data_IF_806826804750
#
_entry.id   IF_806826804750
#
_cell.length_a   1.000
_cell.length_b   1.000
_cell.length_c   1.000
_cell.angle_alpha   90.00
_cell.angle_beta   90.00
_cell.angle_gamma   90.00
#
_symmetry.space_group_name_H-M   'P 1'
#
loop_
_entity.id
_entity.type
_entity.pdbx_description
1 polymer ?
#
# COMPACT_ATOMS: atom_id res chain seq x y z
N UNK A 1 4.69 9.37 -3.48
CA UNK A 1 5.94 8.59 -3.88
C UNK A 1 6.73 7.67 -3.15
N UNK A 2 6.95 6.78 -3.63
CA UNK A 2 8.01 5.87 -3.13
C UNK A 2 9.03 5.78 -3.22
N UNK A 3 9.81 6.25 -1.97
CA UNK A 3 11.12 6.22 -1.75
C UNK A 3 11.34 7.76 -2.79
N UNK A 4 12.61 8.92 -1.79
CA UNK A 4 12.62 10.07 -2.88
C UNK A 4 13.79 9.56 -3.93
N UNK A 5 14.09 9.93 -5.03
CA UNK A 5 15.47 10.34 -5.82
C UNK A 5 16.48 11.28 -4.73
N UNK A 6 17.50 11.10 -5.15
CA UNK A 6 18.20 12.52 -4.22
C UNK A 6 17.38 13.68 -4.84
N UNK A 7 17.16 14.52 -5.94
CA UNK A 7 16.69 15.24 -5.85
C UNK A 7 15.77 15.93 -5.34
N UNK A 8 14.58 14.77 -5.15
CA UNK A 8 13.34 14.91 -4.87
C UNK A 8 13.43 15.10 -3.30
N UNK A 9 14.22 14.31 -2.74
CA UNK A 9 14.81 14.29 -0.90
C UNK A 9 15.27 15.54 -0.61
N UNK A 10 16.50 16.07 -1.86
CA UNK A 10 16.86 17.68 -1.27
C UNK A 10 15.92 18.89 -1.18
N UNK A 11 14.94 18.73 -2.48
CA UNK A 11 13.80 19.38 -2.89
C UNK A 11 13.18 19.25 -1.82
N UNK A 12 12.66 18.45 -0.92
CA UNK A 12 11.71 17.79 0.17
C UNK A 12 12.16 18.48 1.58
N UNK A 13 13.47 18.52 1.65
CA UNK A 13 14.36 19.08 2.77
C UNK A 13 14.66 20.65 2.82
N UNK A 14 14.90 21.53 1.56
CA UNK A 14 14.98 22.58 1.50
C UNK A 14 13.61 23.05 1.52
N UNK A 15 12.57 22.63 1.44
CA UNK A 15 11.32 23.14 1.08
C UNK A 15 10.50 23.00 2.56
N UNK A 16 11.14 22.37 3.78
CA UNK A 16 10.79 21.64 4.89
C UNK A 16 11.20 23.29 5.66
N UNK A 17 12.56 23.35 5.54
CA UNK A 17 13.55 24.21 5.83
C UNK A 17 12.93 25.61 6.16
N UNK A 18 12.80 26.24 4.29
CA UNK A 18 11.93 27.34 3.95
C UNK A 18 10.34 27.80 4.90
N UNK A 19 9.39 26.29 5.23
CA UNK A 19 8.13 26.67 5.76
C UNK A 19 8.52 26.44 7.51
N UNK A 20 9.66 26.45 7.56
CA UNK A 20 9.79 26.25 9.57
C UNK A 20 9.71 24.99 9.97
N UNK A 21 9.57 23.50 9.16
CA UNK A 21 9.33 22.50 9.90
C UNK A 21 9.84 22.52 10.35
N UNK A 22 9.45 21.08 11.52
CA UNK A 22 9.94 21.01 12.96
C UNK A 22 11.00 19.76 12.72
N UNK A 23 10.46 19.00 11.67
CA UNK A 23 10.85 17.46 11.33
C UNK A 23 10.48 17.09 9.81
N UNK A 24 11.43 16.11 9.35
CA UNK A 24 11.11 15.20 8.56
C UNK A 24 11.03 13.73 9.23
N UNK A 25 10.00 13.11 9.06
CA UNK A 25 9.72 11.42 9.49
C UNK A 25 9.58 10.65 8.27
N UNK A 26 10.00 9.87 8.27
CA UNK A 26 9.96 8.26 7.28
C UNK A 26 8.77 7.59 8.32
N UNK A 27 8.03 7.55 7.30
CA UNK A 27 6.87 7.01 7.81
C UNK A 27 7.14 5.71 8.10
N UNK A 28 6.02 4.68 8.33
CA UNK A 28 6.52 3.30 8.30
C UNK A 28 5.44 2.69 6.76
N UNK A 29 4.60 3.85 6.00
CA UNK A 29 4.87 3.22 4.76
C UNK A 29 5.59 3.87 3.73
N UNK A 30 7.06 3.98 4.11
CA UNK A 30 8.10 4.85 3.92
C UNK A 30 7.68 5.47 2.75
N UNK A 31 7.04 6.78 3.08
CA UNK A 31 6.85 8.16 2.85
C UNK A 31 6.96 8.70 3.69
N UNK A 32 7.81 10.39 3.19
CA UNK A 32 8.21 11.39 3.89
C UNK A 32 6.69 12.22 4.50
N UNK A 33 6.77 12.34 6.03
CA UNK A 33 6.29 13.35 6.76
C UNK A 33 6.71 14.55 7.07
N UNK A 34 6.15 15.32 6.53
CA UNK A 34 6.69 17.15 6.97
C UNK A 34 6.18 17.34 8.01
N UNK A 35 6.64 17.42 9.50
CA UNK A 35 6.14 18.03 10.61
C UNK A 35 6.30 19.03 11.17
N UNK A 36 5.29 19.81 11.50
CA UNK A 36 5.39 20.89 12.56
C UNK A 36 5.15 21.99 11.25
N UNK A 37 4.59 21.98 9.91
CA UNK A 37 4.02 23.05 9.43
C UNK A 37 2.81 24.07 9.82
N UNK A 38 2.48 24.99 9.67
CA UNK A 38 1.65 25.75 9.47
C UNK A 38 0.18 25.22 8.45
N UNK A 39 -1.04 25.22 9.19
CA UNK A 39 -1.87 24.84 8.72
C UNK A 39 -2.24 25.85 6.93
N UNK A 40 -2.03 27.23 7.21
CA UNK A 40 -1.84 28.06 6.34
C UNK A 40 -0.78 28.12 5.02
N UNK A 41 0.28 27.54 5.51
CA UNK A 41 0.99 26.95 4.18
C UNK A 41 1.17 25.73 3.35
N UNK A 42 0.44 24.51 4.75
CA UNK A 42 0.35 23.56 3.68
C UNK A 42 -0.05 23.65 2.13
N UNK A 43 -1.02 24.13 1.25
CA UNK A 43 -1.13 24.37 0.29
C UNK A 43 0.20 24.77 -0.71
N UNK A 44 0.99 25.80 -0.25
CA UNK A 44 2.05 26.48 -0.87
C UNK A 44 2.96 25.30 -0.77
N UNK A 45 3.38 24.65 0.11
CA UNK A 45 4.44 23.65 0.25
C UNK A 45 3.92 22.80 -0.88
N UNK A 46 2.81 22.08 -0.82
CA UNK A 46 2.32 21.09 -2.06
C UNK A 46 2.68 21.45 -3.47
N UNK A 47 2.59 22.47 -3.47
CA UNK A 47 2.65 23.45 -4.89
C UNK A 47 4.08 23.67 -5.12
N UNK A 48 4.72 23.92 -4.33
CA UNK A 48 6.15 24.24 -4.55
C UNK A 48 6.90 22.79 -4.45
N UNK A 49 6.28 21.66 -4.10
CA UNK A 49 6.89 20.49 -4.03
C UNK A 49 6.63 20.00 -5.25
N UNK A 50 5.67 20.16 -5.93
CA UNK A 50 5.22 19.65 -7.51
C UNK A 50 4.52 18.36 -7.14
N UNK A 51 3.75 18.15 -6.02
CA UNK A 51 3.53 16.74 -5.35
C UNK A 51 2.07 16.77 -5.02
N UNK A 52 1.11 15.51 -5.66
CA UNK A 52 -0.05 15.49 -4.50
C UNK A 52 0.10 15.11 -3.28
N UNK A 53 -0.63 15.48 -2.43
CA UNK A 53 -1.32 15.01 -1.02
C UNK A 53 -0.95 13.73 -1.09
N UNK A 54 -0.77 12.68 -0.06
CA UNK A 54 -0.69 11.46 0.14
C UNK A 54 -1.84 11.18 0.99
N UNK A 55 -2.36 10.20 0.54
CA UNK A 55 -3.91 9.62 1.18
C UNK A 55 -3.54 9.01 2.63
N UNK A 56 -2.96 9.84 3.44
CA UNK A 56 -2.96 9.16 4.80
C UNK A 56 -4.19 8.76 5.93
N UNK A 57 -5.24 9.80 5.32
CA UNK A 57 -6.66 9.46 6.39
C UNK A 57 -7.65 9.26 5.15
N UNK A 58 -8.83 8.88 5.84
CA UNK A 58 -10.01 8.62 4.73
C UNK A 58 -10.56 7.23 4.87
N UNK A 59 -11.89 6.80 3.93
CA UNK A 59 -12.13 5.58 3.73
C UNK A 59 -11.20 5.26 2.21
N UNK A 60 -10.24 4.78 1.70
CA UNK A 60 -9.57 5.08 0.98
C UNK A 60 -8.19 3.91 1.22
N UNK A 61 -7.82 3.45 -0.40
CA UNK A 61 -6.64 2.91 -0.40
C UNK A 61 -5.50 3.75 0.06
N UNK A 62 -4.75 3.34 1.10
CA UNK A 62 -3.69 4.15 1.50
C UNK A 62 -2.20 3.96 0.97
N UNK A 63 -1.44 4.58 1.19
CA UNK A 63 -0.22 4.58 0.61
C UNK A 63 0.20 2.89 0.22
N UNK A 64 0.89 2.63 -0.24
CA UNK A 64 0.94 1.21 -0.41
C UNK A 64 2.42 0.83 -0.32
N UNK A 65 2.98 0.16 0.62
CA UNK A 65 3.66 -0.41 1.40
C UNK A 65 5.21 -1.56 0.33
N UNK A 66 6.06 -1.43 -0.51
CA UNK A 66 6.51 -2.21 -0.79
C UNK A 66 7.94 -2.67 -0.23
N UNK A 67 8.85 -3.86 -0.79
CA UNK A 67 10.04 -3.85 -0.62
C UNK A 67 10.70 -3.47 -1.53
N UNK A 68 12.54 -3.68 -1.50
CA UNK A 68 13.31 -3.12 -2.62
C UNK A 68 12.84 -4.48 -3.50
N UNK A 69 12.42 -5.68 -3.37
CA UNK A 69 12.46 -7.09 -4.19
C UNK A 69 13.68 -6.98 -4.86
N UNK A 70 13.71 -7.59 -6.47
CA UNK A 70 14.87 -8.22 -6.98
C UNK A 70 15.72 -6.61 -7.25
N UNK A 71 14.89 -5.79 -7.07
CA UNK A 71 15.89 -4.63 -7.41
C UNK A 71 16.87 -4.31 -6.81
N UNK A 72 16.94 -4.56 -5.16
CA UNK A 72 17.89 -4.06 -4.84
C UNK A 72 18.43 -4.70 -3.60
N UNK A 73 17.30 -6.77 -3.58
CA UNK A 73 17.64 -7.40 -2.56
C UNK A 73 18.33 -8.58 -2.86
N UNK A 74 19.49 -9.03 -2.91
CA UNK A 74 19.81 -10.30 -3.49
C UNK A 74 18.78 -11.31 -2.42
N UNK A 75 18.26 -11.59 -2.03
CA UNK A 75 16.99 -12.62 -1.74
C UNK A 75 15.82 -12.22 -2.35
N UNK A 76 15.47 -11.11 -3.37
CA UNK A 76 14.51 -10.45 -3.98
C UNK A 76 13.94 -12.05 -4.77
N UNK A 77 12.42 -12.40 -4.57
CA UNK A 77 12.47 -13.20 -5.48
C UNK A 77 11.38 -12.43 -6.91
N UNK A 78 11.01 -11.28 -6.41
CA UNK A 78 10.08 -11.02 -7.15
C UNK A 78 10.36 -9.63 -7.40
N UNK A 79 9.74 -8.80 -8.44
CA UNK A 79 9.69 -7.22 -8.19
C UNK A 79 9.04 -6.45 -7.59
N UNK A 80 9.13 -6.56 -6.17
CA UNK A 80 8.14 -6.06 -5.49
C UNK A 80 8.12 -4.32 -5.59
N UNK A 81 9.01 -4.02 -6.21
CA UNK A 81 8.98 -2.14 -6.26
C UNK A 81 8.47 -1.99 -7.42
N UNK A 82 8.69 -2.21 -8.69
CA UNK A 82 7.86 -2.65 -9.81
C UNK A 82 6.26 -3.05 -9.67
N UNK A 83 5.84 -3.60 -9.29
CA UNK A 83 4.46 -4.31 -8.85
C UNK A 83 4.03 -3.02 -7.49
N UNK A 84 4.56 -3.05 -6.53
CA UNK A 84 4.29 -1.86 -5.48
C UNK A 84 4.16 -0.62 -6.10
N UNK A 85 4.93 -0.08 -7.19
CA UNK A 85 4.45 1.40 -7.60
C UNK A 85 3.71 1.26 -8.71
N UNK A 86 3.54 -0.04 -9.37
CA UNK A 86 2.16 -0.15 -10.74
C UNK A 86 0.83 -0.01 -9.61
N UNK A 87 0.66 -0.47 -8.37
CA UNK A 87 -0.49 -0.50 -7.20
C UNK A 87 -0.58 1.26 -6.81
N UNK A 88 0.73 1.60 -6.62
CA UNK A 88 0.00 2.86 -6.09
C UNK A 88 -0.18 3.59 -6.93
N UNK A 89 0.14 3.93 -8.29
CA UNK A 89 -0.02 4.72 -9.31
C UNK A 89 -1.35 4.47 -9.76
N UNK A 90 -2.23 3.42 -9.63
CA UNK A 90 -3.41 3.16 -10.05
C UNK A 90 -4.60 3.39 -8.88
N UNK A 91 -3.90 3.13 -7.58
CA UNK A 91 -5.51 3.17 -6.72
C UNK A 91 -4.59 4.06 -5.46
N UNK A 92 -3.84 4.36 -5.01
CA UNK A 92 -3.59 5.37 -4.22
C UNK A 92 -4.57 6.63 -3.85
N UNK A 93 -5.08 6.53 -2.72
CA UNK A 93 -6.13 7.74 -2.66
C UNK A 93 -7.15 7.33 -3.16
N UNK A 94 -7.74 6.03 -4.16
CA UNK A 94 -9.36 6.00 -4.35
C UNK A 94 -10.23 5.66 -3.49
N UNK A 95 -11.65 6.26 -3.57
CA UNK A 95 -12.00 6.00 -2.39
C UNK A 95 -13.15 5.20 -2.74
N UNK A 96 -13.26 4.35 -1.05
CA UNK A 96 -13.50 3.19 -1.25
C UNK A 96 -14.59 2.75 0.28
N UNK A 97 -15.45 1.75 0.40
CA UNK A 97 -16.37 1.81 1.85
C UNK A 97 -15.32 1.92 3.14
N UNK A 98 -14.50 1.12 2.97
CA UNK A 98 -13.53 1.44 4.33
C UNK A 98 -12.02 1.68 3.98
N UNK A 99 -10.96 1.76 5.22
CA UNK A 99 -9.54 2.13 4.62
C UNK A 99 -9.28 0.26 4.51
N UNK A 100 -8.17 0.68 3.32
CA UNK A 100 -7.81 -0.36 2.78
C UNK A 100 -5.82 -0.20 2.62
N UNK A 101 -4.92 -1.09 3.25
CA UNK A 101 -3.63 -1.19 3.28
C UNK A 101 -3.28 -2.30 2.24
N UNK A 102 -2.35 -2.13 1.32
CA UNK A 102 -2.06 -3.23 0.64
C UNK A 102 -0.01 -2.89 0.80
N UNK A 103 0.39 -4.13 0.93
CA UNK A 103 1.92 -4.32 0.80
C UNK A 103 2.25 -5.52 -0.67
N UNK A 104 3.96 -5.14 -1.02
CA UNK A 104 4.09 -6.41 -1.41
C UNK A 104 5.59 -6.56 -1.07
N UNK A 105 5.88 -7.72 -0.88
CA UNK A 105 7.15 -8.49 -0.12
C UNK A 105 7.70 -9.00 -1.65
N UNK A 106 9.14 -8.82 -1.88
CA UNK A 106 9.36 -9.40 -2.54
C UNK A 106 10.73 -10.66 -2.63
N UNK A 107 9.59 -10.59 -1.10
CA UNK A 107 10.45 -12.44 -0.72
C UNK A 107 10.08 -12.67 0.51
N UNK A 108 10.02 -14.36 0.35
CA UNK A 108 9.63 -15.15 1.97
C UNK A 108 9.78 -14.67 3.34
N UNK A 109 10.73 -13.61 3.20
CA UNK A 109 11.05 -12.81 4.71
C UNK A 109 9.70 -11.56 5.45
N UNK A 110 9.07 -11.59 4.30
CA UNK A 110 8.10 -10.83 4.36
C UNK A 110 8.46 -8.81 5.06
N UNK A 111 9.20 -8.63 4.33
CA UNK A 111 9.74 -7.50 4.98
C UNK A 111 8.73 -5.95 4.80
N UNK A 112 8.04 -6.12 3.71
CA UNK A 112 6.70 -5.21 3.63
C UNK A 112 5.49 -5.56 4.58
N UNK A 113 5.46 -6.56 5.66
CA UNK A 113 4.60 -6.94 6.24
C UNK A 113 3.52 -7.59 5.62
N UNK A 114 3.63 -8.15 4.44
CA UNK A 114 2.24 -7.91 3.09
C UNK A 114 1.26 -9.09 3.81
N UNK A 115 1.70 -9.82 5.00
CA UNK A 115 0.73 -10.99 5.60
C UNK A 115 -0.53 -10.23 6.89
N UNK A 116 -0.08 -9.25 6.80
CA UNK A 116 -0.93 -7.99 7.85
C UNK A 116 -1.17 -7.02 7.42
N UNK A 117 -1.69 -7.12 6.11
CA UNK A 117 -2.39 -5.98 4.92
C UNK A 117 -3.51 -6.56 4.63
N UNK A 118 -4.68 -5.88 4.16
CA UNK A 118 -6.14 -6.10 4.20
C UNK A 118 -5.69 -6.95 2.47
N UNK A 119 -4.89 -6.75 1.78
CA UNK A 119 -3.90 -7.44 0.74
C UNK A 119 -2.68 -7.43 0.56
N UNK A 120 -1.96 -8.35 0.60
CA UNK A 120 -0.57 -8.62 0.75
C UNK A 120 -0.23 -9.50 -0.64
N UNK A 121 0.79 -9.30 -1.42
CA UNK A 121 1.38 -9.96 -2.16
C UNK A 121 2.86 -10.23 -1.34
N UNK A 122 3.44 -11.46 -1.54
CA UNK A 122 4.35 -11.86 -1.22
C UNK A 122 5.06 -13.28 -2.07
N UNK A 123 6.38 -12.22 -2.84
CA UNK A 123 7.14 -13.25 -3.29
C UNK A 123 8.00 -14.44 -3.49
N UNK A 124 7.42 -15.47 -3.91
CA UNK A 124 8.47 -16.91 -4.31
C UNK A 124 8.96 -16.58 -5.50
N UNK A 125 9.57 -17.96 -5.64
CA UNK A 125 10.25 -18.38 -6.76
C UNK A 125 9.29 -18.83 -7.88
N UNK A 126 8.17 -19.37 -8.07
CA UNK A 126 7.12 -19.91 -8.44
C UNK A 126 6.45 -18.74 -8.95
N UNK A 127 6.47 -16.88 -8.43
CA UNK A 127 5.79 -15.89 -8.90
C UNK A 127 5.03 -15.62 -7.27
N UNK A 128 4.39 -14.67 -7.17
CA UNK A 128 3.47 -14.19 -5.98
C UNK A 128 2.09 -15.11 -5.71
N UNK A 129 2.42 -15.28 -3.88
CA UNK A 129 1.51 -15.32 -3.01
C UNK A 129 0.57 -14.55 -2.80
N UNK A 130 -0.78 -14.17 -2.77
CA UNK A 130 -1.92 -13.24 -2.49
C UNK A 130 -2.37 -13.42 -1.50
N UNK A 131 -2.21 -12.92 -0.38
CA UNK A 131 -3.13 -12.85 0.73
C UNK A 131 -4.26 -12.01 0.84
N UNK A 132 -5.24 -12.21 1.64
CA UNK A 132 -6.33 -10.98 1.92
C UNK A 132 -6.94 -11.08 2.98
N UNK A 133 -7.14 -9.72 3.76
CA UNK A 133 -8.10 -9.91 5.41
C UNK A 133 -6.99 -9.61 6.45
N UNK A 134 -5.56 -9.38 6.24
CA UNK A 134 -4.69 -8.90 6.98
C UNK A 134 -4.93 -7.86 8.05
N UNK A 135 -4.73 -7.18 8.93
CA UNK A 135 -4.31 -5.91 9.12
C UNK A 135 -3.38 -6.00 10.87
N UNK A 136 -2.91 -5.17 11.04
CA UNK A 136 -2.32 -4.85 12.49
C UNK A 136 -3.23 -3.09 12.98
N UNK A 137 -4.48 -3.60 13.71
CA UNK A 137 -4.72 -2.46 14.93
C UNK A 137 -5.05 -3.13 16.27
N UNK A 138 -6.20 -2.80 16.72
CA UNK A 138 -6.55 -3.48 17.60
C UNK A 138 -7.01 -4.66 18.14
N UNK A 139 -7.21 -5.02 16.93
CA UNK A 139 -7.59 -6.51 16.43
C UNK A 139 -6.29 -6.78 15.74
N UNK A 140 -5.57 -7.46 15.85
CA UNK A 140 -4.89 -7.80 14.38
C UNK A 140 -4.92 -9.35 13.62
N UNK A 141 -4.72 -9.39 13.06
CA UNK A 141 -4.89 -10.12 11.91
C UNK A 141 -3.97 -10.38 10.73
N UNK A 142 -3.55 -12.00 10.97
CA UNK A 142 -3.17 -12.57 9.93
C UNK A 142 -3.59 -12.83 8.57
N UNK A 143 -3.58 -12.47 7.27
CA UNK A 143 -4.01 -12.63 5.52
C UNK A 143 -4.17 -14.10 5.22
N UNK A 144 -5.15 -14.29 5.24
CA UNK A 144 -5.92 -15.67 4.44
C UNK A 144 -4.87 -16.13 3.06
N UNK A 145 -4.12 -16.75 2.62
CA UNK A 145 -4.11 -17.18 1.21
C UNK A 145 -5.24 -17.19 0.44
N UNK A 146 -5.42 -16.63 -0.67
CA UNK A 146 -6.48 -16.30 -1.74
C UNK A 146 -5.88 -17.18 -2.45
N UNK A 147 -4.63 -17.04 -3.34
CA UNK A 147 -3.82 -17.97 -4.54
C UNK A 147 -2.42 -17.90 -4.64
N UNK A 148 -1.62 -18.76 -4.61
CA UNK A 148 0.15 -18.61 -5.31
C UNK A 148 0.44 -18.61 -6.78
N UNK A 149 1.38 -18.61 -7.22
CA UNK A 149 2.21 -18.71 -8.42
C UNK A 149 1.83 -17.62 -9.61
N UNK A 150 1.47 -16.55 -9.15
CA UNK A 150 1.00 -15.58 -9.91
C UNK A 150 2.47 -14.48 -10.74
N UNK A 151 1.80 -14.63 -11.78
CA UNK A 151 3.14 -13.43 -12.92
C UNK A 151 3.00 -12.47 -12.19
N UNK A 152 3.24 -11.17 -11.95
CA UNK A 152 2.97 -9.13 -12.01
C UNK A 152 1.18 -9.17 -12.57
N UNK A 153 1.49 -9.68 -13.72
CA UNK A 153 -0.12 -9.18 -14.21
C UNK A 153 -1.68 -10.10 -14.25
N UNK A 154 -1.33 -11.16 -13.65
CA UNK A 154 -1.96 -11.98 -12.60
C UNK A 154 -2.31 -10.87 -11.13
N UNK A 155 -1.21 -10.83 -10.79
CA UNK A 155 -1.61 -10.40 -9.73
C UNK A 155 -2.37 -9.21 -9.09
N UNK A 156 -1.90 -8.33 -10.66
CA UNK A 156 -2.55 -6.83 -10.78
C UNK A 156 -3.70 -7.04 -10.93
N UNK A 157 -4.10 -7.80 -12.06
CA UNK A 157 -5.71 -8.00 -12.48
C UNK A 157 -6.81 -8.40 -10.90
N UNK A 158 -6.16 -9.39 -10.20
CA UNK A 158 -6.46 -10.22 -8.69
C UNK A 158 -6.78 -8.95 -7.79
N UNK A 159 -5.80 -8.35 -8.04
CA UNK A 159 -6.18 -7.03 -6.88
C UNK A 159 -7.10 -6.04 -7.46
N UNK A 160 -7.13 -5.96 -8.92
CA UNK A 160 -8.31 -5.28 -9.37
C UNK A 160 -9.65 -6.14 -9.00
N UNK A 161 -10.11 -7.00 -9.22
CA UNK A 161 -10.95 -7.58 -8.60
C UNK A 161 -11.59 -8.11 -7.29
N UNK A 162 -10.85 -7.80 -6.62
CA UNK A 162 -10.58 -7.93 -5.26
C UNK A 162 -11.46 -5.99 -4.86
N UNK A 163 -10.76 -4.89 -4.99
CA UNK A 163 -10.69 -4.05 -4.47
C UNK A 163 -12.08 -3.62 -5.41
N UNK A 164 -12.84 -4.16 -6.87
CA UNK A 164 -14.09 -3.91 -7.48
C UNK A 164 -15.08 -4.45 -6.25
N UNK A 165 -15.19 -5.58 -6.12
CA UNK A 165 -16.04 -6.72 -5.30
C UNK A 165 -15.77 -5.89 -3.75
N UNK A 166 -14.80 -5.64 -3.25
CA UNK A 166 -15.02 -4.86 -1.90
C UNK A 166 -15.35 -3.69 -1.93
N UNK A 167 -15.96 -2.68 -3.17
CA UNK A 167 -16.03 -1.54 -3.36
C UNK A 167 -17.67 -1.18 -3.49
N UNK A 168 -17.66 -2.97 -4.29
CA UNK A 168 -19.76 -3.18 -4.24
C UNK A 168 -20.11 -3.58 -2.99
N UNK A 169 -19.84 -3.90 -2.56
CA UNK A 169 -19.80 -5.42 -1.27
C UNK A 169 -19.94 -4.87 0.10
N UNK A 170 -18.92 -4.37 0.28
CA UNK A 170 -18.81 -4.08 1.82
C UNK A 170 -19.26 -2.84 2.48
N UNK A 171 -19.84 -2.75 3.37
CA UNK A 171 -20.65 -2.12 4.26
C UNK A 171 -19.91 -0.31 4.83
N UNK A 172 -20.11 0.52 4.80
CA UNK A 172 -19.03 1.93 5.23
C UNK A 172 -18.53 1.74 6.20
N UNK A 173 -16.85 1.95 6.56
CA UNK A 173 -16.30 1.41 7.93
C UNK A 173 -15.85 -0.08 7.76
N UNK A 174 -16.57 -1.38 6.95
CA UNK A 174 -15.87 -2.03 7.12
C UNK A 174 -14.99 -2.27 6.60
N UNK A 175 -13.83 -2.92 6.98
CA UNK A 175 -12.61 -3.45 6.53
C UNK A 175 -12.80 -4.80 5.48
N UNK A 176 -11.81 -4.99 4.62
CA UNK A 176 -11.77 -6.15 3.91
C UNK A 176 -11.71 -7.34 4.58
N UNK A 177 -11.53 -7.39 5.70
CA UNK A 177 -11.11 -8.68 6.39
C UNK A 177 -12.59 -9.25 7.37
N UNK A 178 -13.00 -8.34 7.81
CA UNK A 178 -14.57 -8.03 8.30
C UNK A 178 -15.48 -8.17 7.31
N UNK A 179 -15.10 -8.30 5.62
CA UNK A 179 -16.07 -8.57 4.61
C UNK A 179 -15.88 -10.09 4.59
N UNK A 180 -14.42 -10.95 4.41
CA UNK A 180 -14.84 -11.97 3.94
C UNK A 180 -14.95 -12.82 5.26
N UNK A 181 -14.85 -12.09 6.69
CA UNK A 181 -15.91 -13.15 7.67
C UNK A 181 -17.43 -13.20 7.32
N UNK A 182 -17.71 -12.18 6.93
CA UNK A 182 -19.65 -11.93 6.69
C UNK A 182 -19.57 -12.60 5.00
N UNK A 183 -18.94 -12.68 4.41
CA UNK A 183 -19.29 -13.41 2.81
C UNK A 183 -18.51 -14.96 2.58
N UNK A 184 -17.64 -15.36 3.90
CA UNK A 184 -16.52 -16.40 3.28
C UNK A 184 -15.85 -16.32 1.97
N UNK A 185 -14.73 -16.63 2.56
CA UNK A 185 -13.05 -16.41 1.77
C UNK A 185 -13.36 -17.02 0.40
N UNK A 186 -14.20 -18.42 0.59
CA UNK A 186 -14.64 -19.15 -0.90
C UNK A 186 -15.90 -18.33 -1.81
N UNK A 187 -16.51 -17.52 -1.56
CA UNK A 187 -17.35 -16.72 -2.04
C UNK A 187 -16.51 -15.74 -2.76
N UNK A 188 -14.94 -14.81 -1.87
CA UNK A 188 -14.30 -14.50 -2.78
C UNK A 188 -13.10 -14.78 -3.67
N UNK A 189 -13.34 -15.85 -3.28
CA UNK A 189 -12.17 -17.17 -4.30
C UNK A 189 -12.92 -16.85 -5.16
N UNK A 190 -14.45 -17.48 -5.95
CA UNK A 190 -15.11 -17.55 -6.63
C UNK A 190 -15.25 -16.12 -7.68
N UNK A 191 -15.38 -14.81 -7.31
CA UNK A 191 -15.50 -13.85 -7.83
C UNK A 191 -13.92 -13.43 -8.39
N UNK A 192 -12.44 -13.75 -8.10
CA UNK A 192 -11.63 -13.44 -8.67
C UNK A 192 -10.73 -14.36 -9.16
N UNK A 193 -11.20 -15.27 -9.59
CA UNK A 193 -10.86 -17.02 -10.21
C UNK A 193 -10.69 -16.52 -11.72
#
# INVERSE_FOLDING_TARGET
MWGSDPPTAAKTADVAEKYGAKALKITGATRIAIVGLKEEDIDAVWRELGMSAGAAVGLCVRSIRACPGTTYCKLGKQDALGVGLALDERYHGSELPGKLKMSVSGGVLNCAESWVRDIGLTGYEEGWTLTVGGNVDAQPRIGKELTKGLTNDQALGMVEKILQHYKTNAKKGERLGMLIDRIGLDTLKAVVS
#
